data_IF_399273960158
#
_entry.id   IF_399273960158
#
_cell.length_a   1.000
_cell.length_b   1.000
_cell.length_c   1.000
_cell.angle_alpha   90.00
_cell.angle_beta   90.00
_cell.angle_gamma   90.00
#
_symmetry.space_group_name_H-M   'P 1'
#
loop_
_entity.id
_entity.type
_entity.pdbx_description
1 polymer ?
#
# COMPACT_ATOMS: atom_id res chain seq x y z
N UNK A 1 20.22 1.62 -11.17
CA UNK A 1 18.83 1.64 -10.67
C UNK A 1 18.18 1.08 -9.55
N UNK A 2 17.85 1.85 -8.41
CA UNK A 2 17.94 1.35 -6.87
C UNK A 2 16.40 0.52 -6.98
N UNK A 3 15.51 1.05 -7.95
CA UNK A 3 14.22 0.70 -7.58
C UNK A 3 13.27 1.63 -7.14
N UNK A 4 12.03 1.55 -7.33
CA UNK A 4 11.10 2.43 -6.98
C UNK A 4 10.83 2.64 -5.50
N UNK A 5 11.02 2.12 -4.94
CA UNK A 5 10.67 2.40 -3.56
C UNK A 5 12.08 3.45 -2.89
N UNK A 6 13.17 3.04 -3.68
CA UNK A 6 14.33 4.16 -3.64
C UNK A 6 14.23 5.44 -3.65
N UNK A 7 13.74 5.46 -4.98
CA UNK A 7 12.48 6.61 -5.94
C UNK A 7 12.22 7.51 -4.83
N UNK A 8 10.98 6.80 -4.41
CA UNK A 8 9.69 7.21 -3.40
C UNK A 8 10.41 8.03 -2.38
N UNK A 9 11.51 7.36 -1.59
CA UNK A 9 12.11 7.30 -0.50
C UNK A 9 13.03 8.83 -0.52
N UNK A 10 13.68 8.93 -1.73
CA UNK A 10 14.67 10.07 -2.17
C UNK A 10 13.39 11.46 -2.09
N UNK A 11 12.33 11.60 -2.95
CA UNK A 11 11.58 12.06 -2.91
C UNK A 11 10.12 12.44 -1.72
N UNK A 12 10.20 11.78 -0.99
CA UNK A 12 9.70 11.71 0.26
C UNK A 12 11.05 12.65 1.08
N UNK A 13 12.56 12.59 1.65
CA UNK A 13 13.01 13.49 1.98
C UNK A 13 13.53 14.41 1.45
N UNK A 14 13.11 14.82 0.40
CA UNK A 14 13.63 16.04 -0.40
C UNK A 14 12.36 17.21 -0.53
N UNK A 15 10.57 16.50 -0.52
CA UNK A 15 10.02 17.01 -0.25
C UNK A 15 9.63 18.22 0.33
N UNK A 16 9.16 19.47 0.57
CA UNK A 16 9.21 20.53 1.64
C UNK A 16 8.01 20.76 1.88
N UNK A 17 6.45 20.28 1.27
CA UNK A 17 4.93 20.40 1.17
C UNK A 17 4.41 19.65 2.69
N UNK A 18 3.51 20.11 3.39
CA UNK A 18 3.01 19.75 4.16
C UNK A 18 2.14 18.49 3.91
N UNK A 19 1.82 18.02 2.68
CA UNK A 19 0.95 16.66 1.80
C UNK A 19 1.85 15.98 0.53
N UNK A 20 2.42 14.78 1.00
CA UNK A 20 2.85 14.46 0.01
C UNK A 20 2.29 13.71 -0.82
N UNK A 21 2.38 13.73 -2.89
CA UNK A 21 1.65 13.34 -3.26
C UNK A 21 2.05 11.96 -4.19
N UNK A 22 1.72 10.92 -3.91
CA UNK A 22 2.40 9.55 -4.56
C UNK A 22 2.10 9.26 -5.74
N UNK A 23 2.26 9.19 -6.82
CA UNK A 23 1.79 9.07 -8.13
C UNK A 23 2.79 7.89 -9.34
N UNK A 24 2.15 6.84 -9.25
CA UNK A 24 2.87 6.33 -10.24
C UNK A 24 3.14 6.93 -11.86
N UNK A 25 4.25 6.86 -12.43
CA UNK A 25 4.59 7.73 -13.89
C UNK A 25 3.86 6.74 -14.97
N UNK A 26 2.71 5.84 -14.92
CA UNK A 26 2.65 5.41 -16.30
C UNK A 26 1.44 5.65 -16.95
N UNK A 27 0.74 6.81 -16.63
CA UNK A 27 -0.25 7.08 -17.11
C UNK A 27 -1.38 6.61 -16.68
N UNK A 28 -1.65 5.43 -15.32
CA UNK A 28 -2.87 5.18 -15.22
C UNK A 28 -3.37 5.68 -14.87
N UNK A 29 -2.73 6.75 -13.60
CA UNK A 29 -3.76 8.23 -13.17
C UNK A 29 -4.21 9.29 -13.40
N UNK A 30 -5.12 9.93 -13.30
CA UNK A 30 -5.30 10.94 -13.97
C UNK A 30 -4.67 11.97 -12.53
N UNK A 31 -3.86 13.51 -13.04
CA UNK A 31 -3.69 14.17 -12.04
C UNK A 31 -4.64 14.87 -11.75
N UNK A 32 -5.79 15.02 -12.64
CA UNK A 32 -7.12 16.11 -11.74
C UNK A 32 -7.78 15.43 -10.42
N UNK A 33 -7.51 14.23 -10.68
CA UNK A 33 -8.12 13.00 -9.30
C UNK A 33 -7.23 13.26 -8.14
N UNK A 34 -6.04 14.60 -8.07
CA UNK A 34 -5.49 14.89 -6.93
C UNK A 34 -5.99 15.80 -6.55
N UNK A 35 -6.84 16.64 -7.02
CA UNK A 35 -7.94 17.84 -6.12
C UNK A 35 -8.88 17.14 -5.47
N UNK A 36 -9.67 15.89 -5.99
CA UNK A 36 -10.53 15.00 -5.25
C UNK A 36 -9.47 14.24 -3.27
N UNK A 37 -8.25 13.58 -4.01
CA UNK A 37 -7.80 13.50 -2.94
C UNK A 37 -7.46 14.21 -1.70
N UNK A 38 -6.87 15.72 -2.10
CA UNK A 38 -6.46 16.68 -1.19
C UNK A 38 -7.78 17.05 -0.30
N UNK A 39 -9.28 16.75 -1.02
CA UNK A 39 -10.54 17.52 -0.10
C UNK A 39 -10.64 16.82 1.21
N UNK A 40 -9.69 15.39 1.30
CA UNK A 40 -10.12 14.84 2.83
C UNK A 40 -9.22 15.19 3.76
N UNK A 41 -8.23 16.27 3.37
CA UNK A 41 -7.25 16.82 4.62
C UNK A 41 -8.12 17.99 4.98
N UNK A 42 -7.91 18.51 6.77
CA UNK A 42 -7.43 17.14 7.10
C UNK A 42 -7.46 16.46 8.19
N UNK A 43 -8.57 15.48 7.79
CA UNK A 43 -9.58 14.74 8.28
C UNK A 43 -8.96 13.45 8.71
N UNK A 44 -8.41 13.15 7.43
CA UNK A 44 -7.49 11.72 7.38
C UNK A 44 -5.84 12.19 7.06
N UNK A 45 -5.37 11.32 7.62
CA UNK A 45 -3.77 11.04 7.63
C UNK A 45 -3.39 11.19 6.00
N UNK A 46 -3.87 9.67 5.68
CA UNK A 46 -3.53 9.24 4.36
C UNK A 46 -4.99 9.07 3.48
N UNK A 47 -5.22 9.86 2.07
CA UNK A 47 -5.78 9.00 1.14
C UNK A 47 -5.44 8.36 -0.26
N UNK A 48 -6.49 7.26 -0.07
CA UNK A 48 -5.34 6.29 -1.19
C UNK A 48 -6.70 5.94 -2.61
N UNK A 49 -6.34 6.70 -3.46
CA UNK A 49 -7.16 6.40 -4.68
C UNK A 49 -6.88 4.87 -4.85
N UNK A 50 -8.54 4.13 -4.58
CA UNK A 50 -8.34 3.09 -4.83
C UNK A 50 -8.98 2.67 -6.15
N UNK A 51 -8.17 1.61 -7.02
CA UNK A 51 -9.01 1.35 -8.49
C UNK A 51 -10.37 0.53 -8.83
N UNK A 52 -11.30 0.78 -9.70
CA UNK A 52 -12.24 0.56 -9.34
C UNK A 52 -12.58 -1.28 -9.05
N UNK A 53 -13.35 -1.48 -8.91
CA UNK A 53 -13.65 -3.08 -8.78
C UNK A 53 -13.70 -3.65 -9.93
N UNK A 54 -12.25 -4.83 -10.89
CA UNK A 54 -12.65 -5.46 -11.88
C UNK A 54 -11.78 -4.74 -12.78
N UNK A 55 -10.99 -3.87 -12.15
CA UNK A 55 -9.69 -3.18 -13.10
C UNK A 55 -8.46 -3.63 -13.55
N UNK A 56 -8.94 -5.02 -12.76
CA UNK A 56 -7.28 -6.24 -13.07
C UNK A 56 -7.67 -7.14 -14.24
N UNK A 57 -6.01 -6.80 -14.58
CA UNK A 57 -5.56 -7.65 -15.69
C UNK A 57 -6.03 -9.28 -15.66
N UNK A 58 -6.23 -9.56 -14.65
CA UNK A 58 -6.47 -11.09 -14.69
C UNK A 58 -7.31 -11.62 -13.62
N UNK A 59 -8.32 -12.69 -13.68
CA UNK A 59 -8.97 -12.96 -12.78
C UNK A 59 -8.16 -13.06 -11.12
N UNK A 60 -6.73 -14.20 -11.69
CA UNK A 60 -6.11 -14.44 -10.82
C UNK A 60 -5.04 -13.42 -9.81
N UNK A 61 -4.77 -12.38 -10.59
CA UNK A 61 -4.61 -10.79 -9.43
C UNK A 61 -5.67 -10.46 -8.92
N UNK A 62 -6.65 -10.11 -9.17
CA UNK A 62 -7.93 -10.05 -8.43
C UNK A 62 -8.45 -10.75 -7.29
N UNK A 63 -8.37 -12.07 -6.84
CA UNK A 63 -8.33 -13.28 -6.14
C UNK A 63 -6.96 -12.83 -4.91
N UNK A 64 -5.40 -12.89 -5.92
CA UNK A 64 -4.48 -12.64 -4.83
C UNK A 64 -4.12 -11.33 -3.91
N UNK A 65 -5.06 -10.00 -4.76
CA UNK A 65 -4.98 -8.85 -4.32
C UNK A 65 -6.55 -9.01 -2.86
N UNK A 66 -7.45 -9.44 -3.19
CA UNK A 66 -8.34 -9.62 -2.41
C UNK A 66 -7.85 -10.34 -1.56
N UNK A 67 -6.97 -11.71 -1.41
CA UNK A 67 -6.53 -12.23 -0.28
C UNK A 67 -5.39 -11.32 0.47
N UNK A 68 -4.78 -10.81 0.02
CA UNK A 68 -3.73 -9.65 0.39
C UNK A 68 -4.70 -8.69 1.35
N UNK A 69 -5.69 -7.90 1.08
CA UNK A 69 -6.47 -6.85 1.27
C UNK A 69 -6.88 -7.78 2.65
N UNK A 70 -7.54 -8.67 2.30
CA UNK A 70 -8.12 -8.96 3.40
C UNK A 70 -7.06 -10.02 4.36
N UNK A 71 -5.98 -10.12 4.48
CA UNK A 71 -5.17 -10.30 5.30
C UNK A 71 -4.65 -9.07 6.04
N UNK A 72 -4.36 -8.38 5.45
CA UNK A 72 -4.56 -6.63 5.66
C UNK A 72 -5.18 -6.40 6.80
N UNK A 73 -6.56 -6.42 6.49
CA UNK A 73 -7.33 -5.88 7.51
C UNK A 73 -7.02 -6.80 8.83
N UNK A 74 -6.92 -7.58 8.59
CA UNK A 74 -7.50 -8.60 9.63
C UNK A 74 -6.20 -8.19 10.85
N UNK A 75 -4.73 -8.42 10.03
CA UNK A 75 -4.09 -7.80 10.90
C UNK A 75 -3.79 -6.21 11.23
N UNK A 76 -4.18 -5.48 10.46
CA UNK A 76 -4.49 -3.57 10.75
C UNK A 76 -5.68 -3.62 12.05
N UNK A 77 -7.08 -4.28 11.69
CA UNK A 77 -8.27 -4.01 12.52
C UNK A 77 -8.67 -2.97 11.47
N UNK A 78 -8.23 -2.49 10.60
CA UNK A 78 -8.88 -1.56 9.69
C UNK A 78 -9.44 -1.92 8.18
N UNK A 79 -10.03 -0.84 7.66
CA UNK A 79 -10.56 -1.67 6.21
C UNK A 79 -9.81 -1.28 5.54
N UNK A 80 -9.74 -2.07 4.59
CA UNK A 80 -8.36 -1.82 3.36
C UNK A 80 -8.94 -2.48 2.16
N UNK A 81 -8.88 -1.52 1.10
CA UNK A 81 -9.73 -1.45 -0.27
C UNK A 81 -9.21 -2.06 -1.13
N UNK A 82 -7.81 -1.05 -1.04
CA UNK A 82 -6.74 -1.12 -2.12
C UNK A 82 -5.03 -1.08 -1.45
N UNK A 83 -4.69 -2.02 -1.21
CA UNK A 83 -3.08 -2.36 -0.68
C UNK A 83 -2.49 -1.96 -1.33
N UNK A 84 -2.01 -1.83 -2.95
CA UNK A 84 -1.34 -1.80 -3.55
C UNK A 84 -1.24 -0.89 -4.66
N UNK A 85 -2.37 0.25 -5.26
CA UNK A 85 -2.09 1.37 -5.24
C UNK A 85 -1.07 2.22 -5.23
N UNK A 86 -0.46 3.02 -6.36
CA UNK A 86 0.57 3.69 -6.56
C UNK A 86 0.27 5.05 -6.03
N UNK A 87 -1.39 5.61 -6.16
CA UNK A 87 -1.74 6.86 -6.06
C UNK A 87 -2.65 7.25 -4.30
N UNK A 88 -1.80 7.95 -4.25
CA UNK A 88 -2.26 8.43 -2.38
C UNK A 88 -1.44 9.72 -2.30
N UNK A 89 -2.32 10.62 -1.37
CA UNK A 89 -1.91 11.65 -0.52
C UNK A 89 -1.85 11.26 0.60
N UNK A 90 -0.74 11.86 1.36
CA UNK A 90 -0.48 11.18 3.23
C UNK A 90 0.51 12.74 3.65
N UNK A 91 0.12 12.42 4.89
CA UNK A 91 0.40 13.89 5.67
C UNK A 91 2.60 13.44 5.80
N UNK A 92 2.90 14.47 5.34
CA UNK A 92 4.47 14.58 5.44
C UNK A 92 5.46 14.04 6.37
N UNK A 93 5.17 14.48 7.25
CA UNK A 93 5.30 14.21 9.18
C UNK A 93 5.24 13.01 8.87
N UNK A 94 4.03 11.98 9.02
CA UNK A 94 3.95 10.69 8.88
C UNK A 94 4.88 10.03 7.58
N UNK A 95 4.90 10.06 6.71
CA UNK A 95 5.42 9.56 5.62
C UNK A 95 7.28 9.27 5.87
N UNK A 96 7.63 11.13 6.43
CA UNK A 96 8.76 11.08 6.86
C UNK A 96 9.23 9.91 8.47
N UNK A 97 8.00 9.52 8.69
CA UNK A 97 8.53 9.26 9.86
C UNK A 97 8.74 7.28 9.78
N UNK A 98 7.82 6.66 8.63
CA UNK A 98 7.46 5.85 8.48
C UNK A 98 8.91 4.97 7.15
N UNK A 99 9.99 6.42 6.64
CA UNK A 99 10.72 6.13 5.67
C UNK A 99 11.61 4.73 6.13
N UNK A 100 11.67 4.34 6.98
CA UNK A 100 12.84 3.80 7.46
C UNK A 100 12.31 1.71 7.25
N UNK A 101 10.77 1.78 6.82
CA UNK A 101 9.86 0.98 6.39
C UNK A 101 10.38 0.50 5.23
N UNK A 102 10.37 1.43 4.60
CA UNK A 102 9.92 1.51 3.17
C UNK A 102 10.87 1.06 2.67
N UNK A 103 10.67 -0.56 1.72
CA UNK A 103 11.43 -0.88 0.69
C UNK A 103 12.52 0.29 -0.14
N UNK A 104 13.49 -0.61 -0.50
CA UNK A 104 13.84 -0.11 -2.08
C UNK A 104 13.63 -0.43 -3.16
N UNK A 105 12.61 -1.33 -3.57
CA UNK A 105 12.07 -1.98 -4.34
C UNK A 105 10.68 -1.89 -4.47
N UNK A 106 9.97 -3.05 -4.98
CA UNK A 106 8.33 -2.96 -5.25
C UNK A 106 7.67 -3.16 -3.26
N UNK A 107 6.60 -2.88 -3.66
CA UNK A 107 5.85 -3.15 -2.17
C UNK A 107 5.60 -1.45 -1.32
N UNK A 108 6.49 -0.17 -1.83
CA UNK A 108 6.27 0.50 -0.83
C UNK A 108 4.67 1.25 -0.37
N UNK A 109 3.83 0.97 -1.73
CA UNK A 109 2.48 1.04 -1.27
C UNK A 109 1.81 0.58 -0.36
N UNK A 110 2.29 -0.78 -0.38
CA UNK A 110 2.01 -1.81 1.15
C UNK A 110 2.29 -1.54 2.06
N UNK A 111 3.68 -0.99 2.46
CA UNK A 111 4.23 -1.28 3.49
C UNK A 111 3.95 0.45 4.06
N UNK A 112 3.65 1.14 3.01
CA UNK A 112 3.49 2.37 4.15
C UNK A 112 1.81 2.30 4.09
N UNK A 113 0.59 1.40 3.38
CA UNK A 113 -0.28 1.69 4.09
C UNK A 113 -0.44 0.84 5.72
N UNK A 114 0.29 -0.21 5.44
CA UNK A 114 0.02 -1.04 7.14
C UNK A 114 0.61 -0.31 7.93
N UNK A 115 1.93 0.42 7.68
CA UNK A 115 2.82 1.21 8.73
C UNK A 115 1.90 2.71 8.96
N UNK A 116 0.69 3.33 8.68
CA UNK A 116 0.27 4.11 8.90
C UNK A 116 -0.84 3.51 9.83
N UNK A 117 -1.68 2.60 9.34
CA UNK A 117 -2.61 1.98 9.84
C UNK A 117 -2.38 1.21 11.69
N UNK A 118 -0.63 0.83 11.22
CA UNK A 118 -0.69 0.14 12.53
C UNK A 118 0.26 1.36 13.67
N UNK A 119 0.43 2.17 13.04
CA UNK A 119 0.75 3.66 14.00
C UNK A 119 -0.56 4.30 14.72
N UNK A 120 -1.80 3.54 14.10
CA UNK A 120 -3.20 4.28 14.71
C UNK A 120 -3.75 5.63 14.24
N UNK A 121 -3.18 5.69 12.51
CA UNK A 121 -3.70 6.23 11.90
C UNK A 121 -4.30 6.53 10.81
N UNK A 122 -5.60 7.36 10.56
CA UNK A 122 -6.67 7.22 9.61
C UNK A 122 -5.71 7.32 8.20
N UNK A 123 -6.58 6.62 7.06
CA UNK A 123 -6.90 6.03 6.21
C UNK A 123 -8.23 6.26 5.68
N UNK A 124 -8.18 6.94 4.47
CA UNK A 124 -9.36 6.83 3.50
C UNK A 124 -9.08 6.15 2.25
N UNK A 125 -9.80 5.60 1.75
CA UNK A 125 -9.53 5.38 0.13
C UNK A 125 -11.19 5.68 -0.74
N UNK A 126 -10.65 6.60 -1.09
CA UNK A 126 -11.50 6.75 -2.67
C UNK A 126 -11.39 6.47 -4.04
N UNK A 127 -12.61 5.74 -5.01
CA UNK A 127 -12.72 5.69 -6.27
C UNK A 127 -11.77 6.80 -6.93
N UNK A 128 -11.33 6.30 -8.04
CA UNK A 128 -10.29 7.73 -8.85
C UNK A 128 -10.69 6.76 -9.94
N UNK A 129 -10.28 7.32 -11.10
CA UNK A 129 -10.64 6.91 -12.71
C UNK A 129 -9.45 6.38 -12.92
N UNK A 130 -9.15 5.59 -13.36
CA UNK A 130 -8.02 4.54 -13.93
C UNK A 130 -8.01 4.18 -15.19
N UNK A 131 -7.01 4.42 -16.01
CA UNK A 131 -7.06 4.27 -17.29
C UNK A 131 -6.33 3.09 -17.43
N UNK A 132 -6.18 1.90 -18.62
CA UNK A 132 -5.53 1.10 -19.16
C UNK A 132 -4.21 1.60 -19.23
N UNK A 133 -2.81 0.72 -18.73
CA UNK A 133 -1.98 1.37 -18.83
C UNK A 133 -1.58 1.94 -20.56
N UNK A 134 -1.01 3.13 -20.84
CA UNK A 134 -0.34 3.68 -22.17
C UNK A 134 0.53 3.24 -22.99
N UNK A 135 1.54 2.26 -22.16
CA UNK A 135 2.22 1.29 -23.11
C UNK A 135 3.09 0.81 -21.41
N UNK A 136 3.70 -0.20 -22.12
CA UNK A 136 4.85 -1.50 -21.52
C UNK A 136 4.17 -2.57 -20.70
N UNK A 137 4.37 -3.71 -20.38
CA UNK A 137 4.14 -4.37 -19.58
C UNK A 137 4.59 -4.52 -18.23
N UNK A 138 3.30 -4.75 -17.46
CA UNK A 138 3.24 -5.19 -15.79
C UNK A 138 4.82 -5.85 -15.60
N UNK A 139 5.66 -5.24 -14.94
CA UNK A 139 6.71 -6.02 -14.30
C UNK A 139 6.32 -6.73 -13.11
N UNK A 140 5.04 -7.08 -13.01
CA UNK A 140 4.58 -7.97 -11.82
C UNK A 140 4.71 -9.57 -12.20
N UNK A 141 5.56 -9.82 -11.62
CA UNK A 141 5.25 -11.64 -11.65
C UNK A 141 4.76 -12.25 -10.52
N UNK A 142 3.36 -12.86 -10.75
CA UNK A 142 2.54 -13.06 -9.64
C UNK A 142 2.65 -14.39 -8.82
N UNK A 143 3.59 -14.98 -8.90
CA UNK A 143 4.05 -15.89 -7.53
C UNK A 143 5.50 -15.66 -7.26
N UNK A 144 6.20 -15.03 -7.78
CA UNK A 144 7.13 -14.37 -6.75
C UNK A 144 7.20 -13.17 -6.21
N UNK A 145 5.89 -12.03 -6.46
CA UNK A 145 5.84 -10.87 -5.95
C UNK A 145 4.33 -10.68 -5.19
N UNK A 146 3.84 -12.05 -5.32
CA UNK A 146 2.91 -12.67 -4.15
C UNK A 146 3.69 -13.55 -2.92
N UNK A 147 4.73 -13.84 -3.13
CA UNK A 147 5.71 -14.23 -1.82
C UNK A 147 6.15 -12.68 -1.17
N UNK A 148 6.30 -12.10 -1.85
CA UNK A 148 7.06 -10.94 -1.23
C UNK A 148 6.15 -9.93 -0.57
N UNK A 149 4.82 -10.10 -1.32
CA UNK A 149 3.66 -9.65 -0.54
C UNK A 149 3.19 -10.02 0.97
N UNK A 150 3.05 -11.55 0.79
CA UNK A 150 2.80 -11.89 2.12
C UNK A 150 4.33 -12.01 2.88
N UNK A 151 5.28 -11.70 2.65
CA UNK A 151 6.81 -11.47 3.37
C UNK A 151 6.29 -10.17 4.13
N UNK A 152 5.75 -9.27 3.66
CA UNK A 152 6.03 -7.82 4.26
C UNK A 152 4.74 -7.63 5.07
N UNK A 153 3.52 -8.07 4.90
CA UNK A 153 2.52 -8.43 5.59
C UNK A 153 2.99 -9.11 7.27
N UNK A 154 3.44 -9.96 6.67
CA UNK A 154 4.39 -10.79 7.80
C UNK A 154 5.02 -10.23 8.37
N UNK A 155 6.10 -9.31 7.78
CA UNK A 155 7.13 -8.47 8.73
C UNK A 155 6.57 -7.43 9.45
N UNK A 156 5.69 -6.46 8.73
CA UNK A 156 5.00 -6.01 9.44
C UNK A 156 4.21 -6.11 10.67
N UNK A 157 3.56 -7.48 10.30
CA UNK A 157 2.94 -8.05 11.39
C UNK A 157 3.54 -8.35 12.80
N UNK A 158 4.91 -9.43 12.31
CA UNK A 158 5.53 -9.60 13.83
C UNK A 158 5.79 -8.17 13.96
N UNK A 159 6.49 -6.78 13.36
CA UNK A 159 6.79 -5.58 14.29
C UNK A 159 5.83 -5.04 14.72
N UNK A 160 4.42 -5.28 14.80
CA UNK A 160 3.38 -4.27 15.80
C UNK A 160 2.62 -5.48 16.16
N UNK A 161 2.30 -6.66 16.05
CA UNK A 161 1.59 -7.52 16.81
C UNK A 161 1.80 -8.96 16.27
N UNK A 162 2.95 -9.10 17.03
CA UNK A 162 3.83 -10.77 17.18
C UNK A 162 2.40 -11.92 17.44
N UNK A 163 2.03 -11.71 18.22
CA UNK A 163 0.49 -12.70 18.99
C UNK A 163 -0.47 -13.20 17.85
N UNK A 164 -0.72 -11.81 16.67
CA UNK A 164 -1.73 -12.53 15.61
C UNK A 164 -1.54 -13.34 14.54
N UNK A 165 0.24 -13.66 14.39
CA UNK A 165 0.87 -14.78 13.55
C UNK A 165 1.19 -15.73 14.55
N UNK A 166 1.78 -15.62 15.50
CA UNK A 166 2.52 -16.80 16.19
C UNK A 166 1.59 -17.64 17.40
N UNK A 167 0.82 -17.04 17.85
CA UNK A 167 -0.23 -17.71 18.92
C UNK A 167 -1.25 -18.58 17.86
N UNK A 168 -1.98 -18.25 16.61
CA UNK A 168 -2.87 -19.64 16.01
C UNK A 168 -1.57 -20.58 15.38
N UNK A 169 -0.28 -20.10 14.64
CA UNK A 169 0.65 -20.87 14.53
C UNK A 169 0.63 -21.95 15.64
N UNK A 170 1.80 -21.12 16.89
CA UNK A 170 1.71 -21.75 18.11
C UNK A 170 0.94 -23.16 18.40
N UNK A 171 -0.41 -22.53 18.58
CA UNK A 171 -2.01 -23.18 18.69
C UNK A 171 -1.88 -24.26 17.48
N UNK A 172 -1.79 -24.47 16.54
CA UNK A 172 -2.00 -25.10 15.34
C UNK A 172 -0.84 -25.95 15.65
N UNK A 173 0.20 -25.76 15.50
CA UNK A 173 1.86 -26.99 15.50
C UNK A 173 0.87 -27.89 17.04
N UNK A 174 0.77 -27.13 18.21
CA UNK A 174 0.56 -27.57 19.75
C UNK A 174 -0.78 -28.66 19.58
N UNK A 175 -1.76 -28.66 18.37
CA UNK A 175 -2.65 -29.66 18.08
C UNK A 175 -2.18 -30.68 17.20
N UNK A 176 -1.11 -30.55 16.61
CA UNK A 176 -0.67 -31.84 15.74
C UNK A 176 0.60 -32.68 16.36
#
# INVERSE_FOLDING_TARGET
>A
NLGNGAAVKSGIRIASGDILVLMDGDGQHDPDDIVHLLEYFPDFDMVVGARPKGSHASRLRAVGNWFLNRLAAYVTKARVEDLTSGFRAIKADIARNLLYLLPNTYSYPTTLTLGVLRTGRSVKYIRTRSTPRASGKSGIKLGRDGIKFFMIITKICALYSPLRIFLPVSFFIFLV
#
